data_IF_227170418215
#
_entry.id   IF_227170418215
#
_cell.length_a   1.000
_cell.length_b   1.000
_cell.length_c   1.000
_cell.angle_alpha   90.00
_cell.angle_beta   90.00
_cell.angle_gamma   90.00
#
_symmetry.space_group_name_H-M   'P 1'
#
loop_
_entity.id
_entity.type
_entity.pdbx_description
1 polymer ?
#
# COMPACT_ATOMS: atom_id res chain seq x y z
N UNK A 1 -11.31 -2.22 21.37
CA UNK A 1 -12.75 -1.66 21.09
C UNK A 1 -12.64 -0.46 20.67
N UNK A 2 -11.92 0.41 21.18
CA UNK A 2 -11.67 2.12 20.49
C UNK A 2 -11.40 2.02 19.03
N UNK A 3 -10.39 1.52 19.00
CA UNK A 3 -9.68 1.30 17.00
C UNK A 3 -10.87 0.83 16.60
N UNK A 4 -11.49 -0.06 16.96
CA UNK A 4 -12.54 -0.84 15.55
C UNK A 4 -14.00 0.25 15.61
N UNK A 5 -14.29 1.16 16.97
CA UNK A 5 -15.07 1.86 16.27
C UNK A 5 -14.23 3.19 15.40
N UNK A 6 -13.30 3.59 15.64
CA UNK A 6 -12.62 4.37 15.21
C UNK A 6 -12.96 4.26 13.79
N UNK A 7 -12.35 3.08 13.07
CA UNK A 7 -12.58 2.72 11.77
C UNK A 7 -13.73 2.74 11.38
N UNK A 8 -14.71 1.85 12.20
CA UNK A 8 -16.41 2.07 11.56
C UNK A 8 -17.15 3.99 11.47
N UNK A 9 -16.42 4.59 12.12
CA UNK A 9 -16.79 6.52 12.24
C UNK A 9 -16.27 6.52 10.92
N UNK A 10 -14.80 6.23 10.52
CA UNK A 10 -14.18 6.54 9.27
C UNK A 10 -14.71 6.00 8.18
N UNK A 11 -15.11 4.81 7.71
CA UNK A 11 -15.92 4.04 7.16
C UNK A 11 -17.29 4.53 6.52
N UNK A 12 -18.03 5.44 8.12
CA UNK A 12 -19.59 6.07 7.93
C UNK A 12 -19.02 7.54 7.24
N UNK A 13 -17.61 8.25 7.42
CA UNK A 13 -17.58 9.23 6.96
C UNK A 13 -17.20 9.27 5.96
N UNK A 14 -16.69 8.43 5.35
CA UNK A 14 -16.07 8.28 4.05
C UNK A 14 -17.32 8.04 2.84
N UNK A 15 -18.51 7.30 3.32
CA UNK A 15 -19.68 7.01 2.58
C UNK A 15 -20.03 8.31 2.60
N UNK A 16 -20.41 8.93 3.63
CA UNK A 16 -21.45 9.90 3.71
C UNK A 16 -20.71 10.96 2.92
N UNK A 17 -19.51 11.10 2.61
CA UNK A 17 -18.31 12.57 1.73
C UNK A 17 -18.34 13.16 2.43
N UNK A 18 -18.11 13.00 4.09
CA UNK A 18 -17.37 14.06 4.86
C UNK A 18 -16.58 14.38 5.14
N UNK A 19 -15.42 15.28 4.70
CA UNK A 19 -13.75 15.39 4.40
C UNK A 19 -13.80 15.56 5.73
N UNK A 20 -13.93 15.60 6.87
CA UNK A 20 -12.96 16.05 8.05
C UNK A 20 -11.32 16.39 8.01
N UNK A 21 -10.95 15.53 7.62
CA UNK A 21 -9.47 15.50 7.19
C UNK A 21 -9.03 15.35 6.06
N UNK A 22 -7.70 16.02 5.56
CA UNK A 22 -7.15 15.58 4.18
C UNK A 22 -7.10 14.31 3.94
N UNK A 23 -6.79 13.48 4.82
CA UNK A 23 -6.32 11.72 4.67
C UNK A 23 -8.05 11.40 4.89
N UNK A 24 -8.76 11.40 5.12
CA UNK A 24 -10.24 10.95 4.96
C UNK A 24 -10.78 11.20 2.99
N UNK A 25 -10.38 12.50 2.61
CA UNK A 25 -10.77 12.77 1.45
C UNK A 25 -9.75 12.19 0.49
N UNK A 26 -8.67 12.16 0.17
CA UNK A 26 -7.87 11.34 -0.29
C UNK A 26 -8.11 9.55 -0.06
N UNK A 27 -8.59 9.24 0.97
CA UNK A 27 -8.95 7.57 1.02
C UNK A 27 -10.05 7.73 0.05
N UNK A 28 -11.26 8.60 0.36
CA UNK A 28 -12.34 8.93 -0.60
C UNK A 28 -12.34 8.61 -2.35
N UNK A 29 -11.41 9.79 -2.35
CA UNK A 29 -10.68 9.83 -4.15
C UNK A 29 -9.95 8.49 -4.39
N UNK A 30 -9.22 7.78 -3.42
CA UNK A 30 -9.33 6.65 -4.40
C UNK A 30 -9.61 5.76 -4.21
N UNK A 31 -10.56 5.33 -3.42
CA UNK A 31 -11.80 4.55 -3.35
C UNK A 31 -12.94 5.37 -4.78
N UNK A 32 -13.27 5.92 -4.90
CA UNK A 32 -13.84 6.61 -6.00
C UNK A 32 -13.11 6.16 -7.59
N UNK A 33 -11.86 6.63 -7.23
CA UNK A 33 -11.01 6.31 -8.84
C UNK A 33 -10.98 4.66 -8.99
N UNK A 34 -10.68 3.73 -8.03
CA UNK A 34 -10.87 2.66 -7.83
C UNK A 34 -12.28 2.00 -8.65
N UNK A 35 -13.50 2.53 -8.10
CA UNK A 35 -14.61 1.71 -8.54
C UNK A 35 -14.97 2.24 -9.76
N UNK A 36 -14.18 3.33 -10.78
CA UNK A 36 -14.15 3.45 -12.15
C UNK A 36 -13.01 2.83 -12.56
N UNK A 37 -12.19 2.35 -12.62
CA UNK A 37 -10.87 1.91 -13.41
C UNK A 37 -11.19 0.31 -12.72
N UNK A 38 -11.19 -0.30 -11.73
CA UNK A 38 -11.13 -1.40 -11.80
C UNK A 38 -12.62 -2.42 -11.99
N UNK A 39 -12.02 -3.47 -12.70
CA UNK A 39 -13.14 -4.45 -13.25
C UNK A 39 -12.83 -5.82 -12.21
N UNK A 40 -14.08 -7.01 -12.24
CA UNK A 40 -13.90 -7.88 -11.30
C UNK A 40 -12.83 -8.92 -11.83
N UNK A 41 -12.17 -9.11 -12.83
CA UNK A 41 -10.87 -9.92 -13.21
C UNK A 41 -10.02 -8.62 -13.46
N UNK A 42 -9.30 -7.82 -12.96
CA UNK A 42 -8.69 -6.94 -13.00
C UNK A 42 -7.53 -7.29 -11.65
N UNK A 43 -6.47 -7.22 -12.15
CA UNK A 43 -5.15 -7.57 -11.30
C UNK A 43 -4.35 -6.32 -10.68
N UNK A 44 -4.45 -6.42 -9.49
CA UNK A 44 -4.30 -5.16 -8.22
C UNK A 44 -3.16 -5.47 -7.88
N UNK A 45 -2.56 -4.24 -7.33
CA UNK A 45 -1.41 -4.18 -6.59
C UNK A 45 -1.22 -2.92 -5.40
N UNK A 46 -0.92 -3.36 -3.98
CA UNK A 46 -0.92 -2.40 -3.04
C UNK A 46 -0.35 -2.60 -2.35
N UNK A 47 0.95 -1.45 -2.63
CA UNK A 47 2.32 -1.49 -2.38
C UNK A 47 2.43 -0.10 -0.94
N UNK A 48 2.71 -0.88 0.20
CA UNK A 48 2.69 -0.16 1.15
C UNK A 48 1.29 -0.52 2.08
N UNK A 49 0.92 -1.76 1.98
CA UNK A 49 -0.54 -2.39 2.14
C UNK A 49 -1.15 -2.15 3.84
N UNK A 50 0.03 -1.98 4.59
CA UNK A 50 -0.29 -1.67 6.09
C UNK A 50 -1.37 -3.25 6.65
N UNK A 51 -2.49 -2.58 7.35
CA UNK A 51 -3.72 -3.32 7.43
C UNK A 51 -4.32 -4.06 6.36
N UNK A 52 -4.03 -3.45 5.12
CA UNK A 52 -4.77 -4.00 3.86
C UNK A 52 -6.62 -3.64 3.92
N UNK A 53 -6.61 -2.37 4.24
CA UNK A 53 -7.76 -1.81 3.78
C UNK A 53 -7.94 -1.36 2.54
N UNK A 54 -7.62 -0.97 1.96
CA UNK A 54 -7.65 -1.04 0.46
C UNK A 54 -7.86 -2.34 -0.49
N UNK A 55 -6.60 -3.36 0.13
CA UNK A 55 -6.60 -5.03 -0.56
C UNK A 55 -8.47 -5.80 0.02
N UNK A 56 -9.23 -5.03 0.77
CA UNK A 56 -10.33 -5.71 0.97
C UNK A 56 -11.21 -5.13 -0.43
N UNK A 57 -11.38 -3.33 -0.49
CA UNK A 57 -11.68 -2.79 -1.21
C UNK A 57 -11.39 -3.59 -2.44
N UNK A 58 -10.18 -3.68 -3.15
CA UNK A 58 -9.42 -4.36 -4.51
C UNK A 58 -10.22 -5.70 -4.27
N UNK A 59 -10.35 -6.57 -3.84
CA UNK A 59 -10.93 -7.96 -3.50
C UNK A 59 -12.24 -7.92 -3.54
N UNK A 60 -13.08 -6.68 -3.31
CA UNK A 60 -14.50 -6.50 -3.54
C UNK A 60 -14.77 -5.95 -4.89
N UNK A 61 -13.61 -5.38 -5.16
CA UNK A 61 -14.16 -4.59 -6.68
C UNK A 61 -13.99 -5.99 -7.90
N UNK A 62 -12.90 -6.86 -7.57
CA UNK A 62 -11.96 -7.68 -8.66
C UNK A 62 -11.83 -9.17 -7.86
N UNK A 63 -13.37 -9.48 -7.51
CA UNK A 63 -13.09 -10.64 -6.68
C UNK A 63 -12.34 -12.12 -7.58
N UNK A 64 -12.64 -11.90 -8.94
CA UNK A 64 -11.61 -12.78 -10.12
C UNK A 64 -9.95 -12.65 -10.06
N UNK A 65 -9.75 -11.23 -9.93
CA UNK A 65 -8.44 -10.71 -10.35
C UNK A 65 -7.60 -11.77 -9.22
N UNK A 66 -6.00 -11.50 -9.82
CA UNK A 66 -5.01 -11.67 -9.16
C UNK A 66 -4.27 -10.39 -8.43
N UNK A 67 -4.09 -11.00 -7.47
CA UNK A 67 -4.06 -9.41 -6.28
C UNK A 67 -2.54 -9.57 -5.49
N UNK A 68 -1.52 -8.73 -5.55
CA UNK A 68 -0.36 -8.46 -5.18
C UNK A 68 -0.10 -7.65 -3.79
N UNK A 69 0.41 -7.67 -2.96
CA UNK A 69 0.76 -6.64 -1.63
C UNK A 69 2.29 -6.67 -0.91
N UNK A 70 2.40 -5.56 -0.78
CA UNK A 70 3.75 -5.24 -0.65
C UNK A 70 3.83 -4.86 0.83
N UNK A 71 4.57 -5.31 1.87
CA UNK A 71 4.67 -4.77 3.22
C UNK A 71 5.96 -5.31 3.89
N UNK A 72 6.74 -4.02 4.32
CA UNK A 72 8.38 -4.77 4.98
C UNK A 72 8.39 -4.80 6.52
N UNK A 73 7.28 -4.64 7.16
CA UNK A 73 6.99 -4.67 8.52
C UNK A 73 6.41 -6.17 8.75
N UNK A 74 7.03 -7.44 9.53
CA UNK A 74 6.96 -8.49 9.78
C UNK A 74 5.44 -9.25 10.42
N UNK A 75 5.16 -7.99 11.67
CA UNK A 75 3.73 -8.39 11.67
C UNK A 75 2.85 -8.06 11.86
N UNK A 76 2.99 -7.12 10.33
CA UNK A 76 1.72 -6.58 9.34
C UNK A 76 1.63 -7.81 8.16
N UNK A 77 2.82 -8.08 7.68
CA UNK A 77 3.03 -9.18 6.92
C UNK A 77 1.88 -10.52 7.03
N UNK A 78 2.28 -11.21 8.69
CA UNK A 78 1.58 -12.20 8.85
C UNK A 78 -0.15 -11.68 8.95
N UNK A 79 -0.11 -10.55 9.62
CA UNK A 79 -1.40 -10.07 9.85
C UNK A 79 -2.57 -10.15 8.18
N UNK A 80 -1.93 -9.92 7.01
CA UNK A 80 -2.05 -9.74 6.30
C UNK A 80 -2.38 -11.07 5.66
N UNK A 81 -1.26 -12.08 5.79
CA UNK A 81 -1.34 -13.54 5.71
C UNK A 81 -2.58 -14.22 5.82
N UNK A 82 -2.69 -14.34 6.99
CA UNK A 82 -3.86 -14.55 8.05
C UNK A 82 -5.10 -14.27 7.62
N UNK A 83 -5.39 -12.37 7.22
CA UNK A 83 -6.95 -12.18 6.75
C UNK A 83 -6.97 -12.77 5.22
N UNK A 84 -5.92 -12.29 4.21
CA UNK A 84 -6.26 -13.18 3.11
C UNK A 84 -6.18 -13.59 2.81
N UNK A 85 -5.15 -14.99 3.01
CA UNK A 85 -4.87 -16.50 2.75
C UNK A 85 -4.53 -16.73 1.90
N UNK A 86 -5.04 -17.16 0.91
CA UNK A 86 -4.39 -17.37 -0.83
C UNK A 86 -4.96 -16.24 -1.72
N UNK A 87 -5.88 -15.75 -1.09
CA UNK A 87 -6.36 -14.33 -2.28
C UNK A 87 -5.57 -13.88 -2.52
N UNK A 88 -4.69 -13.25 -2.02
CA UNK A 88 -3.54 -12.03 -2.28
C UNK A 88 -2.47 -12.90 -1.94
N UNK A 89 -1.70 -12.61 -2.99
CA UNK A 89 0.07 -12.74 -2.84
C UNK A 89 1.22 -11.86 -1.59
N UNK A 90 1.39 -11.74 -0.84
CA UNK A 90 1.67 -10.77 0.27
C UNK A 90 3.33 -11.56 0.34
N UNK A 91 3.98 -10.10 -0.41
CA UNK A 91 5.74 -10.22 -0.64
C UNK A 91 6.61 -8.93 0.86
N UNK A 92 6.73 -9.82 1.86
CA UNK A 92 7.88 -9.54 3.41
C UNK A 92 8.75 -8.46 2.50
N UNK A 93 8.43 -7.60 1.75
CA UNK A 93 9.66 -6.65 1.64
C UNK A 93 9.59 -5.11 1.26
N UNK A 94 9.95 -4.49 1.44
CA UNK A 94 9.38 -2.58 0.47
C UNK A 94 9.91 -2.88 -0.78
N UNK A 95 9.29 -1.61 -1.45
CA UNK A 95 9.98 -2.12 -2.79
C UNK A 95 10.87 -0.49 -3.15
N UNK A 96 11.76 -0.77 -3.94
CA UNK A 96 12.38 0.21 -4.61
C UNK A 96 12.97 0.33 -5.94
N UNK A 97 14.00 0.98 -6.27
CA UNK A 97 14.72 0.78 -7.35
C UNK A 97 16.10 0.07 -7.82
N UNK A 98 16.26 -0.89 -7.13
CA UNK A 98 16.91 -1.40 -6.28
C UNK A 98 16.95 -3.11 -5.82
N UNK A 99 18.09 -4.29 -5.69
CA UNK A 99 17.62 -5.33 -4.60
C UNK A 99 18.48 -5.13 -3.96
N UNK A 100 18.05 -5.60 -2.49
CA UNK A 100 18.96 -6.06 -1.52
C UNK A 100 18.72 -6.14 -0.05
N UNK A 101 19.36 -5.50 1.25
CA UNK A 101 18.62 -5.37 2.07
C UNK A 101 18.99 -3.96 2.62
N UNK A 102 17.65 -3.17 3.75
CA UNK A 102 18.17 -2.04 3.91
C UNK A 102 17.67 -2.24 5.39
N UNK A 103 17.86 -1.16 5.77
CA UNK A 103 17.50 -0.04 7.42
C UNK A 103 16.12 0.32 7.04
N UNK A 104 14.74 0.06 7.39
CA UNK A 104 13.69 0.74 7.78
C UNK A 104 13.41 1.50 9.20
N UNK A 105 12.55 2.67 9.05
CA UNK A 105 12.40 3.53 10.22
C UNK A 105 10.98 3.20 10.43
N UNK A 106 10.77 2.17 11.42
CA UNK A 106 9.65 2.06 12.04
C UNK A 106 9.09 2.40 13.03
N UNK A 107 8.26 3.17 12.68
CA UNK A 107 7.72 4.09 14.28
C UNK A 107 6.12 3.49 14.83
N UNK A 108 6.84 2.87 16.05
CA UNK A 108 5.96 2.10 16.95
C UNK A 108 4.43 2.29 17.11
N UNK A 109 4.59 3.92 17.67
CA UNK A 109 3.23 4.03 18.18
C UNK A 109 2.60 4.86 16.70
N UNK A 110 3.37 4.93 15.68
CA UNK A 110 2.88 5.50 14.35
C UNK A 110 2.58 4.45 13.51
N UNK A 111 2.52 3.44 12.69
CA UNK A 111 3.21 2.76 12.19
C UNK A 111 2.55 2.87 10.76
N UNK A 112 1.64 3.34 10.43
CA UNK A 112 1.50 4.52 8.86
C UNK A 112 2.70 5.41 8.60
N UNK A 113 3.37 5.88 9.67
CA UNK A 113 4.45 6.38 8.52
C UNK A 113 5.66 6.35 8.83
N UNK A 114 5.86 4.55 8.98
CA UNK A 114 7.31 3.90 8.53
C UNK A 114 7.58 4.12 7.04
N UNK A 115 9.22 3.92 6.87
CA UNK A 115 9.22 4.17 5.75
C UNK A 115 11.07 4.05 5.68
N UNK A 116 11.31 3.86 4.22
CA UNK A 116 12.51 3.82 4.08
C UNK A 116 13.74 5.30 4.25
N UNK A 117 13.01 5.90 4.35
CA UNK A 117 13.51 7.39 5.06
C UNK A 117 13.06 7.93 5.61
N UNK A 118 13.79 8.67 6.95
CA UNK A 118 13.20 9.54 7.93
C UNK A 118 12.88 10.37 7.57
N UNK A 119 11.37 11.30 8.07
CA UNK A 119 11.31 12.00 7.84
C UNK A 119 10.66 12.66 8.90
N UNK A 120 10.16 14.44 8.92
CA UNK A 120 9.13 14.81 9.54
C UNK A 120 7.99 14.35 10.32
N UNK A 121 7.16 13.55 11.68
CA UNK A 121 6.46 13.02 11.78
C UNK A 121 5.60 14.11 12.32
N UNK A 122 4.56 13.82 11.96
CA UNK A 122 3.30 14.25 12.73
C UNK A 122 2.71 14.04 13.94
N UNK A 123 3.67 12.99 14.59
CA UNK A 123 3.51 12.55 15.96
C UNK A 123 4.80 13.84 16.54
N UNK A 124 4.60 13.95 17.74
CA UNK A 124 5.16 15.01 19.04
C UNK A 124 6.54 14.15 19.20
N UNK A 125 6.38 12.55 19.78
CA UNK A 125 7.31 11.91 20.18
C UNK A 125 7.31 10.32 19.42
N UNK A 126 8.02 10.40 18.18
CA UNK A 126 7.88 9.14 17.54
C UNK A 126 8.59 8.26 18.10
N UNK A 127 8.56 7.07 18.20
CA UNK A 127 9.03 5.63 18.62
C UNK A 127 9.54 5.15 17.76
N UNK A 128 10.91 5.44 17.07
CA UNK A 128 11.62 4.90 15.83
C UNK A 128 12.49 3.62 16.30
N UNK A 129 12.19 2.71 15.74
CA UNK A 129 13.09 1.36 15.46
C UNK A 129 13.60 0.89 14.22
N UNK A 130 15.14 0.93 14.07
CA UNK A 130 15.34 0.58 12.84
C UNK A 130 15.38 -1.27 12.64
N UNK A 131 14.88 -1.27 11.46
CA UNK A 131 14.58 -3.22 11.63
C UNK A 131 15.26 -3.48 10.05
N UNK A 132 15.79 -4.43 9.89
CA UNK A 132 16.72 -5.26 8.80
C UNK A 132 15.15 -5.63 7.60
N UNK A 133 15.24 -4.87 6.54
CA UNK A 133 13.99 -5.27 5.11
C UNK A 133 14.74 -5.68 4.03
N UNK A 134 14.00 -6.48 3.66
CA UNK A 134 14.29 -6.79 2.37
C UNK A 134 13.99 -5.86 1.30
N UNK A 135 15.01 -5.33 0.32
CA UNK A 135 14.07 -4.51 -0.84
C UNK A 135 14.14 -5.45 -1.97
N UNK A 136 13.65 -5.06 -2.87
CA UNK A 136 13.35 -5.68 -4.74
C UNK A 136 12.85 -4.44 -5.34
N UNK A 137 12.61 -4.69 -6.58
CA UNK A 137 12.33 -4.13 -7.68
C UNK A 137 10.31 -4.50 -7.81
N UNK A 138 9.95 -3.78 -8.30
CA UNK A 138 8.39 -4.40 -8.73
C UNK A 138 8.74 -5.12 -10.15
N UNK A 139 9.16 -5.01 -10.95
CA UNK A 139 9.68 -5.94 -12.37
C UNK A 139 10.57 -7.12 -12.09
N UNK A 140 11.19 -6.69 -10.80
CA UNK A 140 11.69 -8.71 -10.68
C UNK A 140 10.62 -9.13 -9.80
N UNK A 141 9.77 -9.08 -9.47
CA UNK A 141 8.36 -9.72 -8.52
C UNK A 141 7.23 -10.14 -9.20
N UNK A 142 7.25 -9.44 -10.27
CA UNK A 142 5.64 -9.44 -11.15
C UNK A 142 6.05 -10.25 -12.20
N UNK A 143 5.46 -11.15 -12.33
CA UNK A 143 5.98 -12.20 -13.33
C UNK A 143 5.44 -11.14 -15.07
N UNK A 144 6.14 -11.35 -16.10
CA UNK A 144 5.95 -10.69 -17.61
C UNK A 144 4.50 -11.30 -18.34
N UNK A 145 4.22 -12.47 -17.36
CA UNK A 145 2.39 -13.09 -18.01
C UNK A 145 1.26 -12.94 -17.12
N UNK A 146 1.86 -12.07 -16.53
CA UNK A 146 0.77 -11.17 -15.47
C UNK A 146 0.02 -9.81 -15.48
N UNK A 147 -0.67 -9.71 -16.55
CA UNK A 147 -1.03 -7.85 -16.60
C UNK A 147 -1.61 -7.19 -15.50
N UNK A 148 -0.90 -6.12 -14.94
CA UNK A 148 -1.38 -5.28 -14.13
C UNK A 148 -2.47 -4.44 -14.27
N UNK A 149 -3.68 -4.15 -13.81
CA UNK A 149 -4.38 -2.97 -14.11
C UNK A 149 -4.48 -1.83 -13.01
N UNK A 150 -4.13 -2.20 -12.31
CA UNK A 150 -4.37 -1.29 -11.17
C UNK A 150 -3.35 -1.13 -10.06
N UNK A 151 -2.27 -0.05 -9.47
CA UNK A 151 -1.55 -0.14 -8.84
C UNK A 151 -1.76 0.95 -7.70
N UNK A 152 -1.56 0.97 -5.87
CA UNK A 152 -1.83 1.45 -5.18
C UNK A 152 -0.55 1.69 -4.49
N UNK A 153 0.29 3.06 -4.80
CA UNK A 153 1.61 3.39 -3.81
C UNK A 153 1.27 4.65 -2.59
N UNK A 154 1.89 3.71 -1.50
CA UNK A 154 2.06 4.15 -0.33
C UNK A 154 3.08 4.09 1.23
N UNK A 155 4.03 4.73 0.75
CA UNK A 155 5.70 3.84 1.36
C UNK A 155 6.15 5.25 1.63
N UNK A 156 5.56 6.65 1.81
CA UNK A 156 6.07 7.09 2.84
C UNK A 156 7.33 8.34 2.53
N UNK A 157 7.31 8.11 1.51
CA UNK A 157 8.56 9.06 0.48
C UNK A 157 9.51 8.28 -0.15
N UNK A 158 9.12 7.21 -0.42
CA UNK A 158 9.82 6.04 -1.25
C UNK A 158 9.50 5.63 -2.73
N UNK A 159 8.22 6.59 -2.96
CA UNK A 159 7.20 6.69 -4.20
C UNK A 159 8.00 6.73 -5.32
N UNK A 160 8.80 7.47 -5.76
CA UNK A 160 9.70 7.65 -6.38
C UNK A 160 10.43 6.74 -7.07
N UNK A 161 11.26 5.89 -5.58
CA UNK A 161 12.19 4.54 -6.38
C UNK A 161 11.14 3.30 -6.72
N UNK A 162 9.56 3.20 -6.07
CA UNK A 162 8.76 2.39 -6.41
C UNK A 162 8.62 2.78 -8.00
N UNK A 163 8.34 3.80 -8.19
CA UNK A 163 8.29 3.81 -9.80
C UNK A 163 9.38 3.59 -10.63
N UNK A 164 10.40 3.92 -10.05
CA UNK A 164 11.52 3.87 -11.47
C UNK A 164 12.00 1.99 -11.04
N UNK A 165 11.54 1.15 -10.18
CA UNK A 165 11.85 0.15 -10.12
C UNK A 165 10.50 -0.83 -10.45
N UNK A 166 9.89 -0.14 -11.32
CA UNK A 166 8.59 -0.67 -11.64
C UNK A 166 8.14 -0.09 -13.49
N UNK A 167 9.44 0.23 -13.81
CA UNK A 167 9.81 0.60 -15.43
C UNK A 167 8.81 -0.07 -16.65
N UNK A 168 9.32 -1.32 -16.42
CA UNK A 168 8.76 -2.74 -17.40
C UNK A 168 7.30 -3.10 -16.93
N UNK A 169 7.15 -3.21 -16.08
CA UNK A 169 5.71 -3.09 -15.35
C UNK A 169 4.45 -2.16 -16.10
N UNK A 170 5.09 -0.86 -15.75
CA UNK A 170 4.30 0.64 -15.80
C UNK A 170 4.48 0.31 -17.68
N UNK A 171 5.34 0.51 -18.12
CA UNK A 171 5.42 0.19 -19.99
C UNK A 171 4.44 -0.32 -20.47
N UNK A 172 4.90 -2.20 -19.92
CA UNK A 172 3.71 -3.01 -20.63
C UNK A 172 2.88 -2.91 -20.31
N UNK A 173 2.06 -2.92 -19.48
CA UNK A 173 0.48 -3.07 -18.91
C UNK A 173 0.01 -1.76 -18.61
N UNK A 174 0.84 -0.43 -18.67
CA UNK A 174 0.01 0.66 -18.20
C UNK A 174 -1.53 0.48 -17.79
N UNK A 175 -0.71 0.11 -16.38
CA UNK A 175 -1.73 0.39 -15.02
C UNK A 175 -2.34 1.66 -14.63
N UNK A 176 -3.07 2.02 -14.07
CA UNK A 176 -3.60 2.94 -13.26
C UNK A 176 -3.00 3.17 -12.02
N UNK A 177 -2.19 4.38 -12.03
CA UNK A 177 -1.27 3.99 -10.65
C UNK A 177 -1.80 6.01 -9.97
N UNK A 178 -2.19 5.22 -8.89
CA UNK A 178 -2.54 6.11 -7.26
C UNK A 178 -1.55 5.86 -6.45
N UNK A 179 -1.02 7.06 -6.34
CA UNK A 179 0.14 7.05 -5.31
C UNK A 179 0.19 8.45 -4.40
N UNK A 180 0.30 8.35 -2.89
CA UNK A 180 0.42 9.70 -2.29
C UNK A 180 2.12 10.55 -2.10
N UNK A 181 2.03 11.67 -2.79
CA UNK A 181 3.44 12.30 -3.18
C UNK A 181 3.26 13.11 -1.55
N UNK A 182 4.00 12.41 -0.31
CA UNK A 182 4.10 14.17 0.47
C UNK A 182 5.23 14.78 -0.03
N UNK A 183 4.77 16.41 -0.21
CA UNK A 183 6.03 17.04 -0.10
C UNK A 183 6.13 17.32 0.96
N UNK A 184 7.28 16.73 1.08
CA UNK A 184 8.46 16.43 2.70
C UNK A 184 9.06 17.91 3.02
#
# INVERSE_FOLDING_TARGET
MKEKIKELLRKILVTCKIDLTKNLKYDRLTGEIMRRVITKDSNCIDIGAHKGEILEEILHLAPQGKHFAFEPIPHLVQQLQQKFGKKVCVHDCALADYEGKTTFNFVKNAPAYSGLRQRKYAVETPEIEEIPVAVNTLDNLISSKTKIHFIKIDVEGGEFGVLKGAKEVLKRDKPYVVFECGLG
#
